data_IF_736589434581
#
_entry.id   IF_736589434581
#
_cell.length_a   1.000
_cell.length_b   1.000
_cell.length_c   1.000
_cell.angle_alpha   90.00
_cell.angle_beta   90.00
_cell.angle_gamma   90.00
#
_symmetry.space_group_name_H-M   'P 1'
#
loop_
_entity.id
_entity.type
_entity.pdbx_description
1 polymer ?
#
# COMPACT_ATOMS: atom_id res chain seq x y z
N UNK A 1 45.12 6.38 -12.02
CA UNK A 1 44.61 6.63 -10.58
C UNK A 1 43.24 6.94 -10.86
N UNK A 2 42.35 6.71 -9.83
CA UNK A 2 41.10 6.46 -9.84
C UNK A 2 39.99 5.99 -10.71
N UNK A 3 40.00 4.62 -11.21
CA UNK A 3 38.63 3.94 -11.50
C UNK A 3 37.95 3.17 -10.30
N UNK A 4 37.48 4.56 -9.78
CA UNK A 4 36.53 4.35 -8.85
C UNK A 4 35.40 3.29 -9.49
N UNK A 5 35.45 1.97 -9.14
CA UNK A 5 34.64 1.12 -9.73
C UNK A 5 33.18 1.11 -8.28
N UNK A 6 32.29 1.70 -8.84
CA UNK A 6 31.18 1.77 -7.89
C UNK A 6 30.79 0.20 -7.93
N UNK A 7 31.12 0.08 -6.85
CA UNK A 7 30.90 -1.16 -6.63
C UNK A 7 29.29 -1.18 -6.16
N UNK A 8 28.56 -1.09 -6.83
CA UNK A 8 27.03 -1.50 -6.99
C UNK A 8 27.00 -2.79 -5.32
N UNK A 9 26.72 -1.56 -4.36
CA UNK A 9 26.25 -2.48 -3.45
C UNK A 9 24.91 -3.36 -3.65
N UNK A 10 24.96 -4.75 -3.73
CA UNK A 10 23.37 -4.98 -3.81
C UNK A 10 22.34 -5.04 -2.23
N UNK A 11 23.03 -4.86 -1.41
CA UNK A 11 22.82 -4.72 -0.13
C UNK A 11 21.70 -3.89 0.43
N UNK A 12 21.71 -2.74 -0.47
CA UNK A 12 20.07 -1.82 -0.05
C UNK A 12 18.94 -2.09 -0.77
N UNK A 13 18.99 -2.80 -1.66
CA UNK A 13 17.53 -3.50 -2.17
C UNK A 13 16.97 -4.37 -1.56
N UNK A 14 17.14 -4.88 -0.36
CA UNK A 14 16.33 -5.31 1.02
C UNK A 14 15.69 -4.19 1.07
N UNK A 15 14.92 -3.71 0.81
CA UNK A 15 13.91 -2.72 1.67
C UNK A 15 13.19 -4.16 2.08
N UNK A 16 13.42 -4.29 3.26
CA UNK A 16 12.83 -5.11 4.46
C UNK A 16 11.62 -5.72 3.94
N UNK A 17 11.55 -6.84 2.96
CA UNK A 17 10.36 -7.24 3.40
C UNK A 17 9.70 -7.82 4.38
N UNK A 18 8.94 -7.40 4.84
CA UNK A 18 8.82 -7.24 6.06
C UNK A 18 7.98 -8.44 6.06
N UNK A 19 9.01 -9.77 6.79
CA UNK A 19 8.91 -10.95 6.79
C UNK A 19 7.21 -10.98 7.45
N UNK A 20 6.67 -12.45 7.30
CA UNK A 20 4.76 -11.87 8.28
C UNK A 20 5.77 -12.15 9.96
N UNK A 21 5.29 -10.62 10.41
CA UNK A 21 5.06 -10.43 12.04
C UNK A 21 3.95 -11.31 12.20
N UNK A 22 4.28 -12.86 12.39
CA UNK A 22 3.18 -13.81 13.06
C UNK A 22 3.02 -13.62 14.17
N UNK A 23 2.15 -12.06 14.20
CA UNK A 23 1.37 -11.84 15.78
C UNK A 23 -0.03 -10.93 14.95
N UNK A 24 -0.84 -10.86 15.56
CA UNK A 24 -2.37 -10.33 15.20
C UNK A 24 -1.83 -8.85 14.82
N UNK A 25 -0.89 -8.40 15.70
CA UNK A 25 0.10 -6.86 15.20
C UNK A 25 0.46 -6.83 13.82
N UNK A 26 1.10 -7.87 13.52
CA UNK A 26 1.92 -7.73 11.92
C UNK A 26 0.75 -7.83 10.71
N UNK A 27 -0.12 -8.73 11.27
CA UNK A 27 -0.78 -8.92 9.65
C UNK A 27 -1.76 -7.84 10.15
N UNK A 28 -2.03 -6.84 10.88
CA UNK A 28 -2.69 -5.56 10.88
C UNK A 28 -2.14 -4.19 10.35
N UNK A 29 -0.27 -4.38 10.21
CA UNK A 29 0.71 -3.49 9.73
C UNK A 29 0.74 -3.84 8.31
N UNK A 30 0.57 -5.49 8.09
CA UNK A 30 0.16 -5.47 6.03
C UNK A 30 -0.92 -4.37 5.47
N UNK A 31 -1.73 -5.20 6.33
CA UNK A 31 -3.24 -4.58 6.07
C UNK A 31 -3.43 -2.95 6.25
N UNK A 32 -3.18 -2.13 7.07
CA UNK A 32 -2.62 -0.71 6.39
C UNK A 32 -2.19 -0.32 5.89
N UNK A 33 -0.90 -1.26 5.40
CA UNK A 33 0.10 -0.79 4.15
C UNK A 33 -1.11 -0.73 3.23
N UNK A 34 -1.38 -2.29 2.92
CA UNK A 34 -2.16 -2.20 1.77
C UNK A 34 -3.61 -1.70 1.44
N UNK A 35 -3.93 -1.21 2.38
CA UNK A 35 -5.19 0.04 2.41
C UNK A 35 -5.09 1.13 1.81
N UNK A 36 -3.64 1.96 2.83
CA UNK A 36 -3.18 3.18 2.49
C UNK A 36 -3.02 3.06 0.88
N UNK A 37 -1.67 1.71 -0.10
CA UNK A 37 -2.08 2.16 -1.21
C UNK A 37 -2.92 1.70 -2.12
N UNK A 38 -4.15 1.45 -1.71
CA UNK A 38 -5.27 1.15 -2.35
C UNK A 38 -6.27 2.54 -2.32
N UNK A 39 -6.19 3.09 -1.33
CA UNK A 39 -6.97 4.50 -1.21
C UNK A 39 -6.02 5.41 -2.11
N UNK A 40 -4.99 5.87 -1.74
CA UNK A 40 -4.15 6.64 -2.43
C UNK A 40 -4.11 6.52 -4.39
N UNK A 41 -4.18 5.25 -4.46
CA UNK A 41 -4.37 4.87 -5.96
C UNK A 41 -5.81 5.39 -6.41
N UNK A 42 -7.31 5.31 -5.73
CA UNK A 42 -8.26 5.84 -5.80
C UNK A 42 -8.66 7.00 -5.86
N UNK A 43 -8.02 7.71 -4.99
CA UNK A 43 -8.08 8.95 -4.88
C UNK A 43 -7.42 9.88 -6.03
N UNK A 44 -6.35 9.16 -6.92
CA UNK A 44 -5.57 9.75 -7.66
C UNK A 44 -6.35 9.65 -9.13
N UNK A 45 -7.25 8.15 -8.91
CA UNK A 45 -8.31 8.21 -10.08
C UNK A 45 -8.67 9.28 -10.60
N UNK A 46 -9.42 9.14 -9.15
CA UNK A 46 -11.25 10.15 -9.15
C UNK A 46 -10.52 11.29 -9.69
N UNK A 47 -9.46 11.94 -9.53
CA UNK A 47 -9.15 13.56 -9.70
C UNK A 47 -8.31 13.19 -11.16
N UNK A 48 -8.26 12.12 -11.69
CA UNK A 48 -8.00 12.00 -13.54
C UNK A 48 -9.44 12.05 -14.09
N UNK A 49 -10.12 11.40 -13.51
CA UNK A 49 -11.88 10.85 -13.85
C UNK A 49 -12.79 12.04 -13.92
N UNK A 50 -12.52 13.30 -13.23
CA UNK A 50 -12.80 14.26 -12.63
C UNK A 50 -14.40 13.59 -11.93
N UNK A 51 -14.39 12.74 -10.87
CA UNK A 51 -15.40 11.44 -10.30
C UNK A 51 -15.71 12.01 -9.40
N UNK A 52 -15.06 13.39 -8.68
CA UNK A 52 -15.45 12.98 -6.87
C UNK A 52 -14.92 12.85 -6.16
N UNK A 53 -15.22 12.67 -4.87
CA UNK A 53 -15.02 12.02 -3.82
C UNK A 53 -15.03 10.44 -4.20
N UNK A 54 -14.11 9.55 -3.89
CA UNK A 54 -14.04 8.53 -3.60
C UNK A 54 -14.98 8.01 -2.13
N UNK A 55 -16.40 7.10 -2.51
CA UNK A 55 -17.38 6.83 -1.61
C UNK A 55 -16.73 5.42 -1.32
N UNK A 56 -16.02 4.26 -1.60
CA UNK A 56 -15.87 3.29 -1.25
C UNK A 56 -14.60 2.46 -2.26
N UNK A 57 -14.07 1.80 -2.04
CA UNK A 57 -13.35 0.63 -2.85
C UNK A 57 -13.89 -0.39 -2.48
N UNK A 58 -14.07 -1.51 -3.32
CA UNK A 58 -14.18 -3.18 -3.15
C UNK A 58 -13.25 -3.64 -4.35
N UNK A 59 -12.73 -4.57 -3.47
CA UNK A 59 -11.11 -5.39 -4.34
C UNK A 59 -12.33 -7.15 -4.21
N UNK A 60 -13.06 -7.44 -5.21
CA UNK A 60 -13.18 -8.73 -5.12
C UNK A 60 -12.47 -9.44 -5.77
N UNK A 61 -12.12 -10.99 -4.98
CA UNK A 61 -11.51 -12.45 -4.89
C UNK A 61 -12.14 -13.49 -4.88
N UNK A 62 -11.32 -14.62 -5.73
CA UNK A 62 -11.78 -15.59 -5.57
C UNK A 62 -12.73 -16.54 -4.55
N UNK A 63 -12.14 -16.20 -2.98
CA UNK A 63 -12.41 -16.13 -2.05
C UNK A 63 -12.84 -15.21 -1.16
N UNK A 64 -13.56 -14.30 -1.52
CA UNK A 64 -14.70 -13.42 -0.46
C UNK A 64 -14.16 -11.75 -1.22
N UNK A 65 -13.90 -10.93 -0.26
CA UNK A 65 -13.86 -9.64 -0.92
C UNK A 65 -13.43 -8.29 0.45
N UNK A 66 -12.79 -7.55 0.14
CA UNK A 66 -12.41 -6.42 1.08
C UNK A 66 -13.19 -4.96 0.52
N UNK A 67 -13.58 -4.43 1.55
CA UNK A 67 -14.54 -3.32 1.31
C UNK A 67 -13.88 -2.05 2.51
N UNK A 68 -13.03 -1.17 1.74
CA UNK A 68 -12.64 0.19 2.29
C UNK A 68 -13.35 1.23 2.13
N UNK A 69 -13.69 2.23 3.11
CA UNK A 69 -14.35 3.04 3.25
C UNK A 69 -13.41 4.75 3.75
N UNK A 70 -13.73 5.59 3.32
CA UNK A 70 -13.37 6.68 4.12
C UNK A 70 -14.30 7.30 4.99
N UNK A 71 -13.44 7.10 5.88
CA UNK A 71 -14.28 7.33 7.19
C UNK A 71 -14.26 9.03 7.59
N UNK A 72 -15.82 9.78 6.64
CA UNK A 72 -15.89 11.10 7.17
C UNK A 72 -16.25 11.52 8.20
N UNK A 73 -15.41 12.32 8.89
CA UNK A 73 -15.95 12.55 10.54
C UNK A 73 -15.60 11.28 11.45
N UNK A 74 -14.75 10.99 11.63
CA UNK A 74 -15.04 9.82 12.90
C UNK A 74 -14.47 10.81 14.25
N UNK A 75 -15.68 11.43 14.70
CA UNK A 75 -16.38 11.72 16.10
C UNK A 75 -17.30 12.31 15.90
#
# INVERSE_FOLDING_TARGET
>A
DGLMLLSSDPGHHEAKAAGPSDGPKGSSADLATIVSGIGSLTVGAAKLMDGGGVKQTMVAMDEGSVFVMSISDGS
#
